data_IF_400979079845
#
_entry.id   IF_400979079845
#
_cell.length_a   1.000
_cell.length_b   1.000
_cell.length_c   1.000
_cell.angle_alpha   90.00
_cell.angle_beta   90.00
_cell.angle_gamma   90.00
#
_symmetry.space_group_name_H-M   'P 1'
#
loop_
_entity.id
_entity.type
_entity.pdbx_description
1 polymer ?
#
# COMPACT_ATOMS: atom_id res chain seq x y z
N UNK A 1 -11.19 6.87 -7.90
CA UNK A 1 -10.79 5.97 -8.08
C UNK A 1 -9.74 6.06 -9.85
N UNK A 2 -9.01 5.73 -9.89
CA UNK A 2 -7.72 6.56 -11.21
C UNK A 2 -8.48 5.22 -12.05
N UNK A 3 -9.03 4.07 -11.89
CA UNK A 3 -9.96 3.69 -13.06
C UNK A 3 -10.94 3.90 -14.27
N UNK A 4 -11.24 5.25 -13.44
CA UNK A 4 -12.30 6.07 -14.36
C UNK A 4 -11.87 7.06 -14.77
N UNK A 5 -10.80 7.53 -14.38
CA UNK A 5 -9.94 8.93 -15.08
C UNK A 5 -9.65 8.17 -16.09
N UNK A 6 -9.53 9.08 -17.83
CA UNK A 6 -9.22 8.36 -18.94
C UNK A 6 -7.21 8.11 -18.76
N UNK A 7 -6.37 9.50 -18.22
CA UNK A 7 -5.19 9.24 -18.33
C UNK A 7 -4.95 8.70 -17.38
N UNK A 8 -5.41 7.73 -16.62
CA UNK A 8 -4.67 7.34 -15.18
C UNK A 8 -4.87 5.61 -15.18
N UNK A 9 -5.99 5.17 -16.52
CA UNK A 9 -6.64 4.01 -16.55
C UNK A 9 -5.70 3.05 -16.47
N UNK A 10 -4.57 3.36 -17.45
CA UNK A 10 -3.64 2.09 -18.02
C UNK A 10 -2.81 2.27 -17.19
N UNK A 11 -2.19 3.04 -16.42
CA UNK A 11 -1.05 3.33 -15.68
C UNK A 11 -1.24 2.85 -13.92
N UNK A 12 -0.56 2.22 -13.12
CA UNK A 12 -0.34 1.52 -12.04
C UNK A 12 0.03 2.40 -10.84
N UNK A 13 -0.51 2.32 -9.39
CA UNK A 13 0.22 2.63 -8.61
C UNK A 13 1.49 3.13 -8.22
N UNK A 14 2.45 2.11 -9.09
CA UNK A 14 3.79 2.23 -9.12
C UNK A 14 4.30 3.91 -9.51
N UNK A 15 3.73 4.38 -10.36
CA UNK A 15 3.64 5.54 -11.53
C UNK A 15 3.26 6.80 -10.81
N UNK A 16 4.14 7.84 -10.65
CA UNK A 16 4.23 8.86 -9.90
C UNK A 16 2.62 9.48 -10.22
N UNK A 17 1.83 9.44 -11.28
CA UNK A 17 0.85 10.30 -11.63
C UNK A 17 -0.31 9.72 -10.82
N UNK A 18 -0.69 7.77 -11.15
CA UNK A 18 -1.57 7.35 -10.05
C UNK A 18 -1.03 7.47 -8.59
N UNK A 19 -0.12 7.76 -8.24
CA UNK A 19 0.06 7.57 -6.59
C UNK A 19 -0.37 8.90 -6.65
N UNK A 20 0.28 10.44 -6.75
CA UNK A 20 -0.60 11.73 -6.38
C UNK A 20 -1.96 12.22 -6.57
N UNK A 21 -2.26 10.93 -7.62
CA UNK A 21 -4.02 11.24 -7.74
C UNK A 21 -4.69 10.61 -6.64
N UNK A 22 -4.46 9.29 -5.59
CA UNK A 22 -4.76 8.60 -4.81
C UNK A 22 -4.48 9.31 -3.75
N UNK A 23 -3.75 10.10 -3.40
CA UNK A 23 -3.02 10.46 -2.09
C UNK A 23 -3.40 11.93 -1.65
N UNK A 24 -4.10 12.31 -3.06
CA UNK A 24 -4.17 13.97 -2.78
C UNK A 24 -5.56 13.52 -2.43
N UNK A 25 -6.50 12.36 -2.09
CA UNK A 25 -7.66 11.93 -1.08
C UNK A 25 -7.03 12.44 0.33
N UNK A 26 -7.70 12.96 1.09
CA UNK A 26 -7.47 12.91 2.69
C UNK A 26 -7.73 11.08 3.12
N UNK A 27 -9.03 10.69 2.58
CA UNK A 27 -9.22 9.58 2.80
C UNK A 27 -8.08 8.67 2.78
N UNK A 28 -7.08 8.94 1.88
CA UNK A 28 -6.21 8.19 1.64
C UNK A 28 -5.18 8.51 2.23
N UNK A 29 -4.92 9.40 2.34
CA UNK A 29 -3.61 9.30 3.69
C UNK A 29 -4.24 9.27 4.90
N UNK A 30 -5.10 9.17 5.93
CA UNK A 30 -5.40 8.88 6.95
C UNK A 30 -5.77 7.01 7.07
N UNK A 31 -6.14 6.78 5.81
CA UNK A 31 -6.12 5.40 6.09
C UNK A 31 -4.71 4.95 6.01
N UNK A 32 -3.61 5.12 5.15
CA UNK A 32 -2.03 4.80 5.26
C UNK A 32 -2.26 5.33 6.58
N UNK A 33 -2.06 5.92 7.36
CA UNK A 33 -1.76 6.44 9.02
C UNK A 33 -2.31 5.88 9.69
N UNK A 34 -3.27 5.13 10.05
CA UNK A 34 -4.01 4.21 10.60
C UNK A 34 -3.45 2.99 10.29
N UNK A 35 -3.10 2.67 8.94
CA UNK A 35 -2.18 1.25 8.82
C UNK A 35 -1.12 1.24 9.40
N UNK A 36 -0.29 2.27 9.32
CA UNK A 36 1.58 2.20 9.99
C UNK A 36 0.95 2.62 11.89
N UNK A 37 -0.08 2.87 12.36
CA UNK A 37 -0.44 2.96 13.29
C UNK A 37 -0.76 1.11 14.35
N UNK A 38 -1.44 0.39 13.06
CA UNK A 38 -2.35 -0.61 13.67
C UNK A 38 -0.24 -1.53 13.76
N UNK A 39 0.13 -1.44 12.25
CA UNK A 39 1.38 -2.38 12.06
C UNK A 39 2.36 -2.38 13.00
N UNK A 40 2.87 -0.64 13.71
CA UNK A 40 3.56 -0.52 15.08
C UNK A 40 3.53 -0.80 16.49
N UNK A 41 1.87 -0.94 16.23
CA UNK A 41 1.11 -1.88 17.45
C UNK A 41 1.40 -3.41 17.20
N UNK A 42 0.92 -3.99 15.61
CA UNK A 42 1.47 -5.56 16.01
C UNK A 42 2.44 -6.16 15.66
N UNK A 43 3.52 -5.36 14.91
CA UNK A 43 5.03 -6.16 14.97
C UNK A 43 5.57 -6.16 16.35
N UNK A 44 5.75 -5.43 17.33
CA UNK A 44 6.43 -5.58 18.16
C UNK A 44 5.68 -7.19 18.97
N UNK A 45 4.55 -7.12 19.15
CA UNK A 45 3.51 -8.43 19.47
C UNK A 45 4.37 -9.40 18.98
N UNK A 46 3.93 -9.57 17.50
CA UNK A 46 4.49 -10.58 16.63
C UNK A 46 5.61 -11.03 16.76
N UNK A 47 6.99 -10.07 16.77
CA UNK A 47 7.97 -10.30 17.54
C UNK A 47 8.26 -11.72 18.89
N UNK A 48 7.06 -10.47 19.69
CA UNK A 48 7.46 -11.51 21.11
C UNK A 48 6.96 -12.84 21.04
N UNK A 49 5.76 -12.97 20.10
CA UNK A 49 5.57 -14.78 19.99
C UNK A 49 6.18 -15.30 19.58
N UNK A 50 7.87 -14.80 18.62
CA UNK A 50 8.85 -15.78 17.78
C UNK A 50 8.26 -15.98 16.49
N UNK A 51 7.15 -14.82 16.17
CA UNK A 51 7.24 -15.16 15.00
C UNK A 51 7.88 -14.31 13.40
N UNK A 52 8.38 -15.11 12.55
CA UNK A 52 9.35 -14.50 11.70
C UNK A 52 8.72 -13.98 10.76
N UNK A 53 7.03 -13.84 10.67
CA UNK A 53 6.83 -12.88 9.68
C UNK A 53 5.38 -12.42 9.77
N UNK A 54 5.01 -11.54 9.48
CA UNK A 54 3.69 -10.92 8.78
C UNK A 54 3.54 -10.21 7.74
N UNK A 55 2.51 -11.23 7.32
CA UNK A 55 1.92 -10.80 5.87
C UNK A 55 0.74 -10.13 6.09
N UNK A 56 0.93 -8.92 5.11
CA UNK A 56 -0.81 -7.56 5.13
C UNK A 56 -1.05 -7.77 3.96
N UNK A 57 -2.11 -8.13 3.67
CA UNK A 57 -2.55 -7.90 2.23
C UNK A 57 -3.79 -6.87 2.08
N UNK A 58 -3.12 -6.06 0.85
CA UNK A 58 -4.36 -5.19 0.87
C UNK A 58 -5.08 -4.99 -0.77
N UNK A 59 -6.35 -4.92 -0.79
CA UNK A 59 -6.72 -5.20 -2.15
C UNK A 59 -7.73 -3.99 -2.33
N UNK A 60 -7.84 -3.51 -4.15
CA UNK A 60 -8.98 -2.99 -4.83
C UNK A 60 -9.16 -3.39 -5.83
N UNK A 61 -10.33 -2.52 -6.60
CA UNK A 61 -10.82 -2.99 -8.07
C UNK A 61 -9.87 -3.61 -9.20
N UNK A 62 -9.72 -4.47 -9.43
CA UNK A 62 -8.49 -4.64 -10.41
C UNK A 62 -6.81 -5.12 -9.97
N UNK A 63 -6.76 -4.18 -8.67
CA UNK A 63 -5.09 -4.68 -8.12
C UNK A 63 -3.94 -3.68 -8.88
N UNK A 64 -4.75 -2.67 -9.17
CA UNK A 64 -3.43 -1.97 -10.45
C UNK A 64 -3.20 0.11 -9.56
N UNK A 65 -4.12 0.23 -8.80
CA UNK A 65 -4.16 1.85 -8.44
C UNK A 65 -4.13 1.51 -7.23
N UNK A 66 -4.86 1.81 -6.56
CA UNK A 66 -4.90 1.58 -5.26
C UNK A 66 -4.64 1.33 -4.37
N UNK A 67 -4.78 0.14 -4.17
CA UNK A 67 -3.84 -0.92 -3.85
C UNK A 67 -2.26 -1.10 -3.49
N UNK A 68 -1.71 -1.04 -4.80
CA UNK A 68 -0.83 -0.60 -5.12
C UNK A 68 -0.08 0.43 -4.74
N UNK A 69 -0.95 1.50 -4.74
CA UNK A 69 -0.10 3.39 -4.13
C UNK A 69 0.03 2.98 -2.53
N UNK A 70 -1.23 2.22 -1.74
CA UNK A 70 -1.09 2.15 -0.49
C UNK A 70 -0.42 1.07 -0.23
N UNK A 71 0.18 0.32 -0.72
CA UNK A 71 0.94 -1.05 -0.17
C UNK A 71 2.28 -0.44 -0.50
N UNK A 72 2.31 0.70 -1.45
CA UNK A 72 3.90 1.45 -1.26
C UNK A 72 4.29 2.09 -0.70
N UNK A 73 3.00 2.83 -0.26
CA UNK A 73 3.24 4.20 0.96
C UNK A 73 3.57 3.47 2.37
N UNK A 74 2.68 2.27 2.59
CA UNK A 74 3.13 1.75 3.78
C UNK A 74 4.43 1.21 3.79
N UNK A 75 5.08 0.81 3.27
CA UNK A 75 6.51 0.39 2.28
C UNK A 75 7.09 1.71 3.22
N UNK A 76 6.97 2.67 2.94
CA UNK A 76 7.68 3.72 3.17
C UNK A 76 7.85 3.93 4.48
N UNK A 77 6.74 3.95 4.82
CA UNK A 77 6.77 4.12 6.32
C UNK A 77 7.26 3.58 7.26
N UNK A 78 6.60 2.23 6.98
CA UNK A 78 7.69 0.78 7.45
C UNK A 78 8.99 0.96 7.92
N UNK A 79 9.44 1.15 6.55
CA UNK A 79 10.95 1.07 6.30
C UNK A 79 11.70 2.63 7.06
N UNK A 80 11.24 3.59 7.01
CA UNK A 80 11.63 4.97 7.86
C UNK A 80 11.39 4.57 9.38
N UNK A 81 10.54 3.44 9.77
CA UNK A 81 10.19 3.53 11.30
C UNK A 81 11.46 2.09 11.45
N UNK A 82 12.08 1.73 10.71
CA UNK A 82 13.49 0.83 10.82
C UNK A 82 13.08 -0.40 11.00
N UNK A 83 11.39 -0.57 10.18
CA UNK A 83 11.29 -1.99 10.00
C UNK A 83 11.99 -2.79 8.74
N UNK A 84 11.84 -4.13 8.27
CA UNK A 84 12.31 -4.94 7.06
C UNK A 84 11.52 -5.03 6.33
N UNK A 85 10.73 -4.43 5.08
CA UNK A 85 9.70 -4.75 4.45
C UNK A 85 10.11 -5.01 3.12
N UNK A 86 8.73 -6.13 2.30
CA UNK A 86 9.13 -6.17 1.42
C UNK A 86 7.87 -6.38 0.80
N UNK A 87 7.54 -6.16 -0.58
CA UNK A 87 6.23 -5.62 -1.30
C UNK A 87 6.33 -6.07 -2.65
N UNK A 88 5.21 -6.73 -2.57
CA UNK A 88 5.01 -7.75 -4.14
C UNK A 88 3.69 -7.03 -4.25
N UNK A 89 3.15 -6.78 -5.68
CA UNK A 89 1.66 -6.72 -6.32
C UNK A 89 1.50 -7.98 -7.01
N UNK A 90 0.60 -8.58 -6.37
CA UNK A 90 0.02 -9.90 -7.50
C UNK A 90 -0.63 -9.31 -8.67
N UNK A 91 -1.47 -8.85 -8.55
CA UNK A 91 -2.31 -8.27 -9.73
C UNK A 91 -2.38 -7.15 -10.73
N UNK A 92 -1.17 -6.84 -10.73
CA UNK A 92 -0.37 -5.39 -11.19
C UNK A 92 -0.61 -5.58 -12.56
N UNK A 93 -0.10 -6.54 -13.26
CA UNK A 93 -0.20 -6.79 -14.58
C UNK A 93 -1.49 -7.53 -15.22
N UNK A 94 -2.53 -7.97 -14.40
CA UNK A 94 -3.76 -8.59 -14.77
C UNK A 94 -4.57 -7.15 -15.53
N UNK A 95 -5.10 -7.70 -16.40
CA UNK A 95 -6.01 -7.10 -17.16
C UNK A 95 -5.36 -5.58 -17.58
N UNK A 96 -4.54 -5.65 -17.93
CA UNK A 96 -3.70 -4.18 -18.51
C UNK A 96 -3.51 -4.08 -20.03
#
# INVERSE_FOLDING_TARGET
NPFYIPELREHTGLETCVRDYVMDYAQSREFVKKLVDMMEYLIPHYEKEGKAQLVIGIGCTGGHHRSVTIAEELHKQLLRSGHHVLTSHRDIQKGI
#
